data_IF_087576722638
#
_entry.id   IF_087576722638
#
_cell.length_a   1.000
_cell.length_b   1.000
_cell.length_c   1.000
_cell.angle_alpha   90.00
_cell.angle_beta   90.00
_cell.angle_gamma   90.00
#
_symmetry.space_group_name_H-M   'P 1'
#
loop_
_entity.id
_entity.type
_entity.pdbx_description
1 polymer ?
#
# COMPACT_ATOMS: atom_id res chain seq x y z
N UNK A 1 2.29 10.99 34.55
CA UNK A 1 1.64 9.94 34.53
C UNK A 1 1.91 8.59 34.07
N UNK A 2 1.92 7.64 35.16
CA UNK A 2 3.02 6.60 34.91
C UNK A 2 2.42 4.80 34.74
N UNK A 3 2.69 4.80 33.50
CA UNK A 3 2.22 3.54 32.98
C UNK A 3 2.27 2.67 33.28
N UNK A 4 1.37 1.90 34.30
CA UNK A 4 1.34 0.26 34.72
C UNK A 4 2.25 -0.47 33.94
N UNK A 5 2.51 -0.83 34.21
CA UNK A 5 2.94 -2.74 33.58
C UNK A 5 2.06 -3.74 34.01
N UNK A 6 1.23 -4.64 33.73
CA UNK A 6 0.56 -5.56 33.67
C UNK A 6 1.24 -6.93 33.48
N UNK A 7 1.13 -6.76 34.87
CA UNK A 7 1.57 -8.37 35.68
C UNK A 7 1.08 -9.65 35.44
N UNK A 8 1.27 -10.81 34.68
CA UNK A 8 0.71 -11.88 34.67
C UNK A 8 0.79 -12.56 36.12
N UNK A 9 -0.49 -13.11 36.89
CA UNK A 9 -0.30 -13.92 38.00
C UNK A 9 -0.07 -15.30 37.88
N UNK A 10 1.30 -15.87 38.96
CA UNK A 10 1.43 -16.67 39.30
C UNK A 10 0.63 -17.18 40.25
N UNK A 11 0.13 -18.83 39.74
CA UNK A 11 -0.97 -19.43 40.62
C UNK A 11 0.37 -20.44 41.42
N UNK A 12 0.56 -20.17 42.82
CA UNK A 12 0.88 -20.69 43.68
C UNK A 12 -0.20 -21.49 44.96
N UNK A 13 -0.51 -22.71 44.77
CA UNK A 13 -1.59 -23.13 45.36
C UNK A 13 -0.49 -23.93 46.06
N UNK A 14 -0.20 -23.93 47.68
CA UNK A 14 -0.19 -24.58 48.70
C UNK A 14 -1.53 -24.81 49.67
N UNK A 15 -2.08 -25.89 50.03
CA UNK A 15 -3.08 -26.03 50.38
C UNK A 15 -2.71 -26.60 51.86
N UNK A 16 -3.87 -26.02 52.96
CA UNK A 16 -3.66 -25.59 53.96
C UNK A 16 -4.17 -27.38 54.99
N UNK A 17 -3.18 -27.55 56.26
CA UNK A 17 -3.32 -28.80 56.75
C UNK A 17 -4.67 -28.94 57.60
N UNK A 18 -5.71 -29.72 57.26
CA UNK A 18 -6.62 -30.04 58.31
C UNK A 18 -6.39 -31.25 58.26
N UNK A 19 -6.25 -32.14 59.58
CA UNK A 19 -6.61 -33.23 60.48
C UNK A 19 -7.76 -33.99 60.29
N UNK A 20 -8.03 -35.56 60.06
CA UNK A 20 -8.71 -36.21 60.83
C UNK A 20 -9.92 -37.01 59.59
N UNK A 21 -10.11 -38.22 59.90
CA UNK A 21 -11.14 -39.37 59.41
C UNK A 21 -10.80 -40.13 58.56
N UNK A 22 -10.27 -41.10 58.71
CA UNK A 22 -9.62 -42.37 58.00
C UNK A 22 -11.09 -42.88 57.56
N UNK A 23 -11.27 -42.82 56.53
CA UNK A 23 -12.00 -43.75 55.67
C UNK A 23 -11.69 -44.19 54.55
N UNK A 24 -11.48 -45.68 54.83
CA UNK A 24 -11.25 -46.64 53.62
C UNK A 24 -11.55 -46.61 52.09
N UNK A 25 -10.72 -45.99 51.19
CA UNK A 25 -11.92 -45.54 49.74
C UNK A 25 -11.50 -46.89 49.20
N UNK A 26 -12.14 -47.92 48.40
CA UNK A 26 -11.77 -48.89 47.71
C UNK A 26 -10.62 -48.22 46.88
N UNK A 27 -9.50 -49.50 46.58
CA UNK A 27 -8.46 -49.29 46.01
C UNK A 27 -8.80 -49.24 44.62
N UNK A 28 -10.10 -49.56 43.76
CA UNK A 28 -9.85 -49.78 42.17
C UNK A 28 -10.73 -48.27 42.01
N UNK A 29 -11.00 -47.03 43.05
CA UNK A 29 -11.40 -45.56 42.55
C UNK A 29 -10.29 -44.91 42.22
N UNK A 30 -9.09 -45.28 43.16
CA UNK A 30 -7.37 -44.48 43.12
C UNK A 30 -6.84 -45.01 41.47
N UNK A 31 -7.09 -45.98 41.68
CA UNK A 31 -6.64 -47.29 40.01
C UNK A 31 -7.30 -46.39 39.05
N UNK A 32 -8.54 -45.78 39.12
CA UNK A 32 -9.30 -45.51 37.91
C UNK A 32 -8.97 -44.17 37.75
N UNK A 33 -9.09 -43.34 38.53
CA UNK A 33 -8.51 -41.34 38.68
C UNK A 33 -7.12 -41.61 38.03
N UNK A 34 -6.41 -41.97 38.24
CA UNK A 34 -4.81 -42.83 37.85
C UNK A 34 -4.57 -42.72 36.06
N UNK A 35 -5.79 -43.82 35.97
CA UNK A 35 -5.64 -44.52 34.25
C UNK A 35 -6.31 -42.83 33.53
N UNK A 36 -7.34 -42.44 34.39
CA UNK A 36 -8.12 -41.37 33.98
C UNK A 36 -7.34 -39.89 33.06
N UNK A 37 -6.14 -39.57 34.26
CA UNK A 37 -5.22 -38.44 34.32
C UNK A 37 -3.82 -39.07 33.57
N UNK A 38 -3.37 -40.08 33.00
CA UNK A 38 -2.56 -40.83 32.54
C UNK A 38 -3.38 -40.40 31.03
N UNK A 39 -4.47 -40.72 30.37
CA UNK A 39 -5.32 -41.09 29.29
C UNK A 39 -5.40 -38.98 28.98
N UNK A 40 -5.92 -38.54 29.99
CA UNK A 40 -5.58 -37.25 29.59
C UNK A 40 -4.47 -36.47 29.42
N UNK A 41 -3.18 -36.87 30.18
CA UNK A 41 -2.30 -36.33 29.90
C UNK A 41 -1.44 -37.09 28.50
N UNK A 42 -2.10 -38.20 28.18
CA UNK A 42 -1.32 -38.83 26.68
C UNK A 42 -2.47 -37.88 25.51
N UNK A 43 -3.89 -37.66 26.05
CA UNK A 43 -4.44 -37.08 24.89
C UNK A 43 -3.91 -35.60 24.50
N UNK A 44 -3.39 -34.72 25.84
CA UNK A 44 -2.85 -33.65 25.75
C UNK A 44 -1.40 -33.02 25.14
N UNK A 45 -0.76 -34.52 25.57
CA UNK A 45 0.57 -34.66 24.42
C UNK A 45 0.28 -34.84 22.97
N UNK A 46 -0.39 -35.45 22.74
CA UNK A 46 -1.26 -35.67 21.35
C UNK A 46 -1.05 -34.07 20.61
N UNK A 47 -2.57 -33.94 21.35
CA UNK A 47 -2.67 -32.38 20.53
C UNK A 47 -1.92 -31.39 20.98
N UNK A 48 -0.44 -31.69 22.05
CA UNK A 48 0.40 -30.47 21.89
C UNK A 48 1.40 -30.82 20.42
N UNK A 49 1.96 -32.25 20.35
CA UNK A 49 2.56 -32.90 19.07
C UNK A 49 1.60 -32.10 18.30
N UNK A 50 0.32 -32.66 17.75
CA UNK A 50 -0.33 -31.97 16.88
C UNK A 50 -0.03 -30.29 16.52
N UNK A 51 -0.75 -29.69 17.61
CA UNK A 51 -0.34 -27.99 17.26
C UNK A 51 1.38 -28.08 17.02
N UNK A 52 1.67 -28.39 17.16
CA UNK A 52 3.58 -28.07 17.25
C UNK A 52 3.67 -28.46 15.67
N UNK A 53 3.47 -29.44 15.38
CA UNK A 53 3.81 -30.04 13.39
C UNK A 53 2.53 -29.02 12.52
N UNK A 54 2.09 -28.18 13.06
CA UNK A 54 0.98 -27.70 12.28
C UNK A 54 1.85 -26.22 12.39
N UNK A 55 2.51 -25.77 13.62
CA UNK A 55 3.37 -24.76 13.70
C UNK A 55 4.52 -24.75 13.19
N UNK A 56 5.19 -26.06 13.21
CA UNK A 56 6.69 -26.45 12.52
C UNK A 56 6.55 -26.44 10.55
N UNK A 57 5.04 -26.50 10.40
CA UNK A 57 4.33 -26.81 8.95
C UNK A 57 4.52 -25.21 8.32
N UNK A 58 4.05 -24.28 9.56
CA UNK A 58 4.18 -22.48 9.06
C UNK A 58 5.44 -21.73 9.00
N UNK A 59 6.15 -22.33 9.81
CA UNK A 59 7.12 -22.05 9.40
C UNK A 59 8.08 -22.29 8.05
N UNK A 60 7.86 -23.45 7.74
CA UNK A 60 8.43 -23.45 6.31
C UNK A 60 7.57 -23.66 5.22
N UNK A 61 5.76 -22.58 5.31
CA UNK A 61 5.40 -22.23 4.68
C UNK A 61 5.43 -20.71 4.08
N UNK A 62 5.55 -20.57 5.39
CA UNK A 62 6.12 -18.53 5.43
C UNK A 62 6.93 -18.21 4.90
N UNK A 63 8.37 -18.77 4.95
CA UNK A 63 9.38 -18.40 3.88
C UNK A 63 9.68 -18.93 2.43
N UNK A 64 8.45 -19.91 1.86
CA UNK A 64 7.94 -20.85 0.87
C UNK A 64 7.03 -19.69 0.06
N UNK A 65 6.25 -18.94 0.98
CA UNK A 65 4.87 -18.06 0.61
C UNK A 65 5.91 -16.90 0.64
N UNK A 66 6.81 -16.04 1.32
CA UNK A 66 7.97 -15.33 1.18
C UNK A 66 8.42 -14.92 -0.08
N UNK A 67 9.36 -16.49 -0.91
CA UNK A 67 9.97 -16.64 -1.85
C UNK A 67 8.85 -16.59 -3.38
N UNK A 68 7.85 -17.74 -3.08
CA UNK A 68 6.69 -17.38 -4.40
C UNK A 68 6.15 -15.66 -3.96
N UNK A 69 5.97 -15.31 -2.79
CA UNK A 69 5.39 -13.81 -3.02
C UNK A 69 6.70 -13.06 -3.44
N UNK A 70 7.78 -13.62 -3.25
CA UNK A 70 8.76 -12.16 -4.31
C UNK A 70 9.02 -12.60 -5.65
N UNK A 71 8.85 -14.24 -5.65
CA UNK A 71 8.90 -14.42 -7.35
C UNK A 71 7.34 -13.90 -7.65
N UNK A 72 6.32 -13.60 -7.09
CA UNK A 72 5.19 -13.04 -8.02
C UNK A 72 5.84 -12.08 -7.87
N UNK A 73 5.83 -11.05 -6.81
CA UNK A 73 5.87 -9.83 -7.10
C UNK A 73 7.27 -9.01 -7.93
N UNK A 74 8.23 -10.13 -8.34
CA UNK A 74 9.24 -9.75 -9.18
C UNK A 74 8.75 -10.14 -10.82
N UNK A 75 7.54 -11.08 -10.92
CA UNK A 75 6.54 -11.47 -12.14
C UNK A 75 5.97 -10.41 -12.58
N UNK A 76 5.94 -9.15 -11.81
CA UNK A 76 4.67 -7.80 -12.31
C UNK A 76 5.51 -6.73 -12.18
N UNK A 77 7.33 -6.76 -11.73
CA UNK A 77 8.01 -5.37 -12.11
C UNK A 77 8.25 -5.40 -13.63
N UNK A 78 7.69 -3.91 -14.14
CA UNK A 78 8.63 -3.76 -15.53
C UNK A 78 9.83 -3.93 -15.40
N UNK A 79 10.38 -3.69 -16.94
CA UNK A 79 11.82 -3.10 -17.16
C UNK A 79 12.99 -2.02 -16.78
N UNK A 80 11.87 -0.97 -16.62
CA UNK A 80 11.87 0.25 -16.75
C UNK A 80 11.73 0.58 -14.96
N UNK A 81 10.85 -0.29 -14.47
CA UNK A 81 10.72 -0.03 -12.98
C UNK A 81 11.59 -0.94 -12.44
N UNK A 82 13.09 -1.50 -12.74
CA UNK A 82 14.04 -1.72 -11.95
C UNK A 82 15.21 -0.72 -11.52
N UNK A 83 15.33 0.30 -12.79
CA UNK A 83 15.96 1.04 -12.95
C UNK A 83 15.45 2.24 -12.03
N UNK A 84 13.99 2.45 -11.93
CA UNK A 84 13.56 3.60 -10.73
C UNK A 84 13.54 3.10 -9.57
N UNK A 85 13.60 1.35 -9.39
CA UNK A 85 13.41 0.85 -7.64
C UNK A 85 14.67 0.92 -7.02
N UNK A 86 15.88 0.74 -8.31
CA UNK A 86 17.33 0.99 -7.87
C UNK A 86 17.39 2.38 -7.30
N UNK A 87 16.90 3.49 -7.90
CA UNK A 87 17.01 4.61 -7.67
C UNK A 87 16.12 5.05 -6.22
N UNK A 88 15.29 4.62 -6.50
CA UNK A 88 14.30 4.61 -4.74
C UNK A 88 14.72 3.55 -3.85
N UNK A 89 15.16 3.06 -4.12
CA UNK A 89 16.37 2.02 -2.88
C UNK A 89 17.48 2.99 -2.34
N UNK A 90 18.07 3.29 -3.05
CA UNK A 90 19.27 3.58 -2.99
C UNK A 90 19.05 5.25 -2.51
N UNK A 91 17.94 6.24 -2.68
CA UNK A 91 17.64 7.15 -1.85
C UNK A 91 17.05 6.83 -1.21
N UNK A 92 16.07 5.42 -0.33
CA UNK A 92 15.71 5.19 0.62
C UNK A 92 17.01 5.25 1.74
N UNK A 93 17.78 4.44 1.04
CA UNK A 93 18.92 3.79 1.72
C UNK A 93 19.79 4.95 2.30
N UNK A 94 20.07 5.80 1.60
CA UNK A 94 21.10 7.01 2.07
C UNK A 94 19.92 7.78 3.04
N UNK A 95 18.59 8.26 2.82
CA UNK A 95 17.52 9.07 3.48
C UNK A 95 17.62 8.04 4.78
N UNK A 96 18.10 6.80 5.29
CA UNK A 96 17.82 6.28 6.56
C UNK A 96 18.86 6.04 7.26
N UNK A 97 19.84 6.65 6.63
CA UNK A 97 21.82 6.04 6.82
C UNK A 97 21.62 4.89 6.86
N UNK A 98 21.51 4.16 6.28
CA UNK A 98 21.89 2.71 6.08
C UNK A 98 22.50 2.51 5.31
N UNK A 99 24.30 1.86 5.68
CA UNK A 99 25.06 1.97 5.44
C UNK A 99 25.13 0.35 4.48
N UNK A 100 24.43 0.47 3.48
CA UNK A 100 24.69 -0.53 2.22
C UNK A 100 26.25 -0.65 1.76
N UNK A 101 26.93 -2.15 1.98
CA UNK A 101 27.98 -2.24 1.49
C UNK A 101 27.59 -1.87 0.01
N UNK A 102 28.96 -1.45 -0.64
CA UNK A 102 28.45 -1.80 -2.05
C UNK A 102 28.70 -2.93 -2.35
N UNK A 103 27.67 -3.18 -3.16
CA UNK A 103 27.06 -4.47 -3.50
C UNK A 103 28.10 -4.53 -4.60
N UNK A 104 28.95 -5.19 -5.11
CA UNK A 104 29.47 -5.54 -6.63
C UNK A 104 27.97 -5.26 -7.78
N UNK A 105 28.06 -4.70 -8.69
CA UNK A 105 27.73 -4.44 -9.99
C UNK A 105 26.90 -5.93 -10.16
N UNK A 106 25.74 -6.35 -9.95
CA UNK A 106 25.41 -7.70 -10.47
C UNK A 106 24.84 -7.42 -11.60
N UNK A 107 25.41 -8.03 -12.43
CA UNK A 107 24.99 -7.73 -14.04
C UNK A 107 23.91 -9.07 -14.28
N UNK A 108 22.78 -8.13 -13.69
CA UNK A 108 21.38 -8.65 -14.25
C UNK A 108 21.18 -8.63 -15.69
N UNK A 109 22.19 -8.79 -16.60
CA UNK A 109 21.91 -8.06 -17.94
C UNK A 109 21.58 -9.55 -18.81
N UNK A 110 22.08 -10.69 -18.00
CA UNK A 110 21.10 -12.10 -18.36
C UNK A 110 20.12 -12.75 -17.89
N UNK A 111 19.79 -12.31 -16.55
CA UNK A 111 18.91 -12.32 -16.24
C UNK A 111 17.70 -11.60 -16.77
N UNK A 112 17.97 -10.52 -17.12
CA UNK A 112 16.83 -9.52 -18.09
C UNK A 112 16.38 -10.01 -19.12
N UNK A 113 17.64 -10.59 -20.36
CA UNK A 113 17.27 -11.41 -21.25
C UNK A 113 16.50 -12.55 -21.09
N UNK A 114 16.83 -13.55 -20.36
CA UNK A 114 15.88 -15.00 -20.06
C UNK A 114 14.54 -14.22 -19.11
N UNK A 115 14.14 -13.23 -18.62
CA UNK A 115 13.24 -12.75 -17.80
C UNK A 115 12.58 -12.11 -18.91
N UNK A 116 13.12 -11.25 -20.05
CA UNK A 116 12.40 -10.93 -20.93
C UNK A 116 11.32 -11.89 -22.14
N UNK A 117 12.48 -13.41 -22.26
CA UNK A 117 12.13 -14.38 -22.86
C UNK A 117 10.90 -14.75 -22.55
N UNK A 118 11.10 -15.35 -20.85
CA UNK A 118 9.95 -15.49 -20.16
C UNK A 118 8.54 -15.04 -20.27
N UNK A 119 8.68 -13.25 -19.96
CA UNK A 119 7.60 -13.03 -20.71
C UNK A 119 6.92 -12.99 -21.89
N UNK A 120 7.98 -12.84 -22.73
CA UNK A 120 7.26 -12.81 -24.05
C UNK A 120 6.33 -14.18 -24.32
N UNK A 121 6.56 -14.98 -23.29
CA UNK A 121 5.78 -16.52 -23.43
C UNK A 121 4.69 -16.43 -22.91
N UNK A 122 4.35 -15.89 -21.79
CA UNK A 122 3.47 -15.06 -20.56
C UNK A 122 1.90 -14.97 -21.95
N UNK A 123 0.95 -15.37 -22.01
CA UNK A 123 0.36 -14.76 -22.71
C UNK A 123 -0.76 -13.83 -22.41
N UNK A 124 -1.06 -13.16 -23.90
CA UNK A 124 -1.34 -11.98 -23.64
C UNK A 124 -2.48 -11.31 -22.68
N UNK A 125 -3.68 -12.43 -22.39
CA UNK A 125 -4.46 -11.96 -21.17
C UNK A 125 -4.01 -11.30 -19.88
N UNK A 126 -2.64 -12.05 -19.20
CA UNK A 126 -1.97 -12.03 -18.01
C UNK A 126 -1.12 -10.65 -18.63
N UNK A 127 -0.88 -9.81 -19.66
CA UNK A 127 -0.06 -8.94 -20.29
C UNK A 127 -0.85 -7.41 -19.75
N UNK A 128 -0.54 -7.23 -18.11
CA UNK A 128 -1.35 -5.78 -17.42
C UNK A 128 -1.03 -4.65 -18.69
N UNK A 129 -1.91 -4.16 -19.00
CA UNK A 129 -1.94 -2.88 -19.47
C UNK A 129 -1.16 -2.05 -20.40
N UNK A 130 -0.48 -2.82 -21.70
CA UNK A 130 -0.48 -2.27 -22.83
C UNK A 130 -0.02 -3.25 -24.06
N UNK A 131 -1.43 -3.84 -24.37
CA UNK A 131 -1.96 -4.61 -25.23
C UNK A 131 -2.90 -4.27 -26.09
N UNK A 132 -2.75 -3.09 -26.68
CA UNK A 132 -3.63 -2.15 -27.30
C UNK A 132 -4.76 -2.29 -27.05
N UNK A 133 -5.51 -3.13 -26.47
CA UNK A 133 -7.10 -2.99 -26.09
C UNK A 133 -7.69 -2.22 -24.63
N UNK A 134 -6.74 -0.98 -24.45
CA UNK A 134 -7.04 -0.05 -23.53
C UNK A 134 -7.37 1.35 -24.30
N UNK A 135 -6.88 0.81 -26.05
CA UNK A 135 -7.73 1.81 -27.03
C UNK A 135 -8.73 1.51 -27.73
N UNK A 136 -9.09 0.45 -27.74
CA UNK A 136 -10.64 -0.51 -28.17
C UNK A 136 -11.69 0.40 -28.33
N UNK A 137 -12.14 0.97 -27.09
CA UNK A 137 -13.08 1.91 -27.55
C UNK A 137 -12.96 3.08 -28.01
N UNK A 138 -12.14 3.55 -28.12
CA UNK A 138 -11.82 4.82 -29.21
C UNK A 138 -11.45 4.64 -30.46
N UNK A 139 -10.77 3.45 -30.50
CA UNK A 139 -10.67 3.04 -31.55
C UNK A 139 -12.16 2.79 -33.08
N UNK A 140 -13.19 2.07 -31.68
CA UNK A 140 -14.53 1.95 -32.45
C UNK A 140 -15.58 3.32 -32.26
N UNK A 141 -14.88 4.15 -31.54
CA UNK A 141 -15.99 5.52 -31.38
C UNK A 141 -15.01 6.47 -32.79
N UNK A 142 -14.07 5.83 -33.02
CA UNK A 142 -13.16 6.97 -34.51
C UNK A 142 -13.53 6.00 -35.82
N UNK A 143 -13.36 4.60 -35.29
CA UNK A 143 -14.59 3.76 -36.98
C UNK A 143 -15.88 4.44 -37.11
N UNK A 144 -16.47 4.97 -36.34
CA UNK A 144 -17.90 5.58 -36.53
C UNK A 144 -17.55 7.07 -36.91
N UNK A 145 -16.47 7.51 -37.27
CA UNK A 145 -16.19 9.07 -37.58
C UNK A 145 -16.51 10.01 -36.82
N UNK A 146 -16.18 9.73 -35.52
CA UNK A 146 -16.80 11.00 -34.32
C UNK A 146 -15.24 11.46 -34.19
N UNK A 147 -14.44 12.44 -33.50
CA UNK A 147 -13.80 13.27 -33.16
C UNK A 147 -14.20 14.04 -32.20
N UNK A 148 -12.65 14.69 -31.26
CA UNK A 148 -13.33 15.88 -30.62
C UNK A 148 -13.86 16.77 -31.11
N UNK A 149 -14.72 17.47 -30.60
CA UNK A 149 -15.73 18.73 -30.71
C UNK A 149 -15.70 19.62 -29.77
N UNK A 150 -15.62 19.23 -28.36
CA UNK A 150 -15.70 20.39 -27.17
C UNK A 150 -14.54 19.63 -26.06
N UNK A 151 -14.01 20.98 -25.90
CA UNK A 151 -12.87 20.95 -24.50
C UNK A 151 -13.72 20.15 -23.74
N UNK A 152 -12.84 19.07 -23.03
CA UNK A 152 -13.25 18.22 -21.80
C UNK A 152 -12.93 18.54 -20.81
N UNK A 153 -13.06 18.95 -19.49
CA UNK A 153 -12.75 19.04 -18.31
C UNK A 153 -12.95 17.90 -17.21
N UNK A 154 -12.00 17.19 -17.19
CA UNK A 154 -12.43 15.88 -15.96
C UNK A 154 -12.07 16.19 -14.50
N UNK A 155 -12.88 16.02 -13.75
CA UNK A 155 -13.06 16.51 -12.33
C UNK A 155 -12.99 14.85 -11.67
N UNK A 156 -11.64 14.33 -11.36
CA UNK A 156 -11.44 13.72 -9.86
C UNK A 156 -12.53 13.34 -8.89
N UNK A 157 -12.74 12.02 -8.63
CA UNK A 157 -13.49 11.96 -7.25
C UNK A 157 -12.39 11.99 -5.83
N UNK A 158 -13.26 11.62 -4.67
CA UNK A 158 -12.76 11.55 -3.39
C UNK A 158 -11.79 10.77 -3.44
N UNK A 159 -10.56 10.88 -3.16
CA UNK A 159 -9.43 10.04 -2.79
C UNK A 159 -8.63 9.77 -4.29
N UNK A 160 -8.80 10.29 -5.30
CA UNK A 160 -8.61 10.00 -6.78
C UNK A 160 -7.19 11.03 -7.04
N UNK A 161 -7.08 11.86 -6.55
CA UNK A 161 -5.93 12.75 -6.94
C UNK A 161 -4.73 12.27 -5.60
N UNK A 162 -3.78 12.27 -6.98
CA UNK A 162 -2.08 12.06 -5.98
C UNK A 162 -2.34 13.39 -4.90
N UNK A 163 -1.68 13.23 -4.00
CA UNK A 163 -1.53 14.06 -2.87
C UNK A 163 0.31 14.21 -2.69
N UNK A 164 0.72 15.27 -3.15
CA UNK A 164 2.23 16.03 -2.66
C UNK A 164 2.94 16.66 -1.66
N UNK A 165 3.56 16.50 -0.75
CA UNK A 165 4.16 17.24 -0.07
C UNK A 165 5.15 18.54 -0.43
N UNK A 166 4.64 19.87 0.17
CA UNK A 166 5.39 21.31 -0.51
C UNK A 166 5.93 21.85 1.38
N UNK A 167 5.98 20.58 2.01
CA UNK A 167 6.21 21.32 3.16
C UNK A 167 7.92 21.79 3.01
N UNK A 168 8.20 22.35 3.84
CA UNK A 168 9.53 22.87 4.12
C UNK A 168 10.64 22.91 5.34
N UNK A 169 9.64 22.85 6.91
CA UNK A 169 9.71 22.66 8.08
C UNK A 169 10.87 21.67 8.53
N UNK A 170 11.56 21.37 8.80
CA UNK A 170 12.91 20.29 8.72
C UNK A 170 12.32 18.90 9.36
N UNK A 171 11.48 18.46 9.46
CA UNK A 171 10.58 17.24 10.16
C UNK A 171 9.85 16.78 9.07
N UNK A 172 9.19 17.60 7.83
CA UNK A 172 8.78 17.03 6.77
C UNK A 172 9.83 17.44 5.81
N UNK A 173 10.80 17.92 5.76
CA UNK A 173 11.70 18.18 4.07
C UNK A 173 11.77 17.20 3.32
N UNK A 174 12.04 16.20 4.31
CA UNK A 174 12.64 14.89 3.37
C UNK A 174 11.22 14.69 2.46
N UNK A 175 10.01 15.27 2.55
CA UNK A 175 9.00 14.24 1.74
C UNK A 175 8.81 15.59 1.03
N UNK A 176 9.78 16.78 0.83
CA UNK A 176 9.26 17.78 -0.34
C UNK A 176 9.06 17.45 -1.94
N UNK A 177 7.95 17.40 -2.41
CA UNK A 177 7.76 17.05 -3.65
C UNK A 177 7.32 15.60 -3.89
N UNK A 178 7.38 15.07 -2.62
CA UNK A 178 7.07 13.65 -2.53
C UNK A 178 5.38 13.35 -2.71
N UNK A 179 5.27 12.14 -2.74
CA UNK A 179 3.77 11.66 -3.14
C UNK A 179 3.15 10.97 -2.10
N UNK A 180 2.81 11.89 -1.01
CA UNK A 180 2.20 11.07 0.46
C UNK A 180 0.94 10.24 -0.23
N UNK A 181 0.38 10.72 -1.02
CA UNK A 181 -1.07 10.29 -1.54
C UNK A 181 -0.90 9.50 -3.20
N UNK A 182 -1.46 8.34 -3.83
CA UNK A 182 -1.02 8.17 -4.95
C UNK A 182 0.16 8.26 -6.06
N UNK A 183 1.35 7.61 -4.95
CA UNK A 183 2.35 7.22 -5.37
C UNK A 183 3.16 6.21 -4.81
N UNK A 184 4.49 5.16 -5.37
CA UNK A 184 4.99 4.32 -4.83
C UNK A 184 5.65 4.84 -3.41
N UNK A 185 6.27 5.96 -3.48
CA UNK A 185 6.54 6.58 -1.87
C UNK A 185 5.64 6.77 -0.87
N UNK A 186 4.12 6.65 -1.20
CA UNK A 186 3.67 6.17 0.13
C UNK A 186 3.57 5.16 0.59
N UNK A 187 3.83 3.96 0.07
CA UNK A 187 4.32 3.08 0.46
C UNK A 187 5.29 2.66 1.66
N UNK A 188 6.38 3.59 1.40
CA UNK A 188 7.42 3.32 2.01
C UNK A 188 7.62 4.38 3.07
N UNK A 189 6.47 5.82 2.84
CA UNK A 189 6.31 6.72 3.92
C UNK A 189 5.34 5.94 5.04
N UNK A 190 4.28 5.05 4.78
CA UNK A 190 3.16 4.50 5.83
C UNK A 190 3.73 3.28 6.36
N UNK A 191 4.66 2.68 5.92
CA UNK A 191 6.07 1.88 6.36
C UNK A 191 6.85 2.30 7.09
N UNK A 192 7.04 3.43 6.87
CA UNK A 192 8.92 3.75 7.67
C UNK A 192 8.37 4.87 8.65
N UNK A 193 7.50 5.89 8.02
CA UNK A 193 6.45 6.93 8.76
C UNK A 193 5.82 7.54 9.42
N UNK A 194 5.18 6.17 9.63
CA UNK A 194 3.52 6.32 9.72
C UNK A 194 3.06 7.28 10.25
N UNK A 195 3.87 7.93 11.90
CA UNK A 195 2.75 8.66 12.72
C UNK A 195 2.94 10.38 11.58
N UNK A 196 4.53 10.55 10.81
CA UNK A 196 4.52 11.68 10.45
C UNK A 196 3.80 11.82 9.37
N UNK A 197 3.54 10.68 8.68
CA UNK A 197 2.86 10.63 7.32
C UNK A 197 1.02 10.79 7.87
N UNK A 198 0.25 10.19 8.90
CA UNK A 198 -0.67 10.73 9.70
C UNK A 198 -0.97 12.00 9.94
N UNK A 199 0.09 12.50 10.18
CA UNK A 199 -0.15 13.74 11.28
C UNK A 199 0.31 14.69 9.89
N UNK A 200 0.64 14.78 8.71
CA UNK A 200 0.69 15.62 7.26
C UNK A 200 -0.28 15.40 6.82
N UNK A 201 -1.10 14.11 6.52
CA UNK A 201 -2.21 13.86 5.56
C UNK A 201 -3.77 14.26 6.65
N UNK A 202 -3.48 13.94 7.96
CA UNK A 202 -5.05 15.16 8.85
C UNK A 202 -4.70 16.49 8.69
N UNK A 203 -5.91 17.13 8.60
CA UNK A 203 -6.37 18.64 8.42
C UNK A 203 -5.95 18.76 10.20
N UNK A 204 -6.11 19.84 10.24
CA UNK A 204 -6.36 20.68 11.60
C UNK A 204 -7.54 20.52 12.11
N UNK A 205 -8.24 20.01 12.88
CA UNK A 205 -10.07 20.16 13.17
C UNK A 205 -10.51 21.28 13.50
N UNK A 206 -9.69 22.03 13.83
CA UNK A 206 -10.55 24.01 13.90
C UNK A 206 -10.94 24.37 12.88
N UNK A 207 -9.50 24.53 11.96
CA UNK A 207 -9.45 25.45 11.09
C UNK A 207 -10.13 24.51 9.20
N UNK A 208 -9.84 23.00 9.49
CA UNK A 208 -10.27 22.69 8.53
C UNK A 208 -8.74 22.83 7.56
N UNK A 209 -8.05 23.39 7.47
CA UNK A 209 -6.72 23.45 6.94
C UNK A 209 -5.73 22.49 7.18
N UNK A 210 -4.34 22.63 6.44
CA UNK A 210 -2.69 21.78 6.92
C UNK A 210 -2.59 22.25 8.14
N UNK A 211 -2.07 21.14 9.02
CA UNK A 211 -1.62 21.33 10.23
C UNK A 211 -0.57 22.36 10.44
N UNK A 212 -0.17 22.49 11.20
CA UNK A 212 1.10 23.94 11.24
C UNK A 212 2.75 22.78 10.90
N UNK A 213 3.24 23.49 10.31
CA UNK A 213 4.59 22.71 9.49
C UNK A 213 4.37 21.81 8.60
N UNK A 214 3.01 21.19 8.09
CA UNK A 214 2.68 20.34 7.03
C UNK A 214 2.67 21.37 5.77
N UNK A 215 2.57 21.33 4.40
CA UNK A 215 2.16 22.07 3.42
C UNK A 215 1.43 20.68 2.19
N UNK A 216 0.34 20.02 1.91
CA UNK A 216 -0.44 19.19 1.05
C UNK A 216 -1.13 19.63 0.09
N UNK A 217 -0.55 19.58 -1.37
CA UNK A 217 -1.34 19.87 -2.49
C UNK A 217 -1.75 18.68 -3.60
N UNK A 218 -2.69 19.14 -3.95
CA UNK A 218 -2.72 18.12 -5.55
C UNK A 218 -1.55 18.21 -6.26
N UNK A 219 -1.17 17.21 -6.88
CA UNK A 219 -0.39 16.78 -7.81
C UNK A 219 -1.31 17.50 -9.03
N UNK A 220 -0.59 18.55 -9.93
CA UNK A 220 -0.68 18.82 -11.26
C UNK A 220 -0.71 17.84 -12.76
N UNK A 221 -1.65 18.19 -13.53
CA UNK A 221 -1.57 17.73 -14.79
C UNK A 221 -2.42 16.31 -14.82
N UNK A 222 -2.40 15.65 -15.79
CA UNK A 222 -2.82 14.61 -15.75
C UNK A 222 -2.72 13.06 -15.68
N UNK A 223 -1.08 13.63 -14.95
CA UNK A 223 -0.63 12.39 -14.27
C UNK A 223 -1.07 12.48 -12.66
N UNK A 224 -2.00 13.64 -12.30
CA UNK A 224 -2.35 13.13 -11.05
C UNK A 224 -3.51 13.00 -10.81
N UNK A 225 -4.71 12.50 -11.54
CA UNK A 225 -5.17 10.70 -11.39
C UNK A 225 -5.39 10.40 -12.72
N UNK A 226 -4.44 9.82 -13.39
CA UNK A 226 -4.12 9.00 -14.24
C UNK A 226 -4.35 7.71 -13.90
N UNK A 227 -3.15 7.39 -12.51
CA UNK A 227 -2.60 6.12 -11.91
C UNK A 227 -2.76 6.34 -10.66
N UNK A 228 -3.13 5.98 -9.40
CA UNK A 228 -3.31 5.84 -7.93
C UNK A 228 -1.30 5.01 -7.62
N UNK A 229 -1.72 3.83 -7.89
CA UNK A 229 -0.13 3.24 -8.19
C UNK A 229 -0.17 2.25 -9.18
N UNK A 230 0.60 1.76 -9.56
CA UNK A 230 1.69 1.09 -11.09
C UNK A 230 0.37 -0.05 -10.53
N UNK A 231 -0.45 -0.57 -11.61
CA UNK A 231 -1.39 -1.49 -11.65
C UNK A 231 -2.92 -0.95 -11.46
N UNK A 232 -3.22 0.29 -10.86
CA UNK A 232 -4.42 0.57 -10.17
C UNK A 232 -4.41 2.00 -11.11
N UNK A 233 -5.48 1.99 -12.06
CA UNK A 233 -5.52 2.70 -13.09
C UNK A 233 -6.89 3.78 -12.44
N UNK A 234 -6.99 5.14 -12.41
CA UNK A 234 -8.14 5.71 -12.32
C UNK A 234 -8.68 6.59 -13.51
N UNK A 235 -8.02 7.90 -14.09
CA UNK A 235 -8.44 7.64 -15.57
C UNK A 235 -7.93 7.41 -16.97
N UNK A 236 -6.19 6.98 -16.55
CA UNK A 236 -5.55 6.75 -17.70
C UNK A 236 -6.54 5.66 -18.65
N UNK A 237 -7.43 4.62 -18.70
CA UNK A 237 -8.07 4.18 -19.51
C UNK A 237 -9.08 5.04 -20.65
N UNK A 238 -9.74 5.87 -19.54
CA UNK A 238 -10.79 7.16 -20.34
C UNK A 238 -9.41 8.18 -21.26
N UNK A 239 -8.63 8.41 -20.18
CA UNK A 239 -7.59 9.02 -20.99
C UNK A 239 -7.19 8.91 -22.53
N UNK A 240 -6.28 7.49 -22.18
CA UNK A 240 -6.25 6.67 -23.52
C UNK A 240 -7.31 6.82 -24.60
N UNK A 241 -8.41 6.35 -24.70
CA UNK A 241 -9.34 6.47 -25.48
C UNK A 241 -10.12 7.65 -26.18
N UNK A 242 -9.97 8.89 -25.13
CA UNK A 242 -10.11 10.23 -25.33
C UNK A 242 -8.68 10.37 -26.41
N UNK A 243 -7.42 10.17 -26.43
CA UNK A 243 -6.56 10.64 -26.95
C UNK A 243 -7.05 9.78 -28.54
N UNK A 244 -7.45 8.70 -28.78
CA UNK A 244 -7.66 8.20 -29.84
C UNK A 244 -8.60 8.96 -31.20
N UNK A 245 -9.47 9.92 -30.39
CA UNK A 245 -10.16 10.88 -30.75
C UNK A 245 -9.53 12.20 -31.02
N UNK A 246 -8.61 12.30 -30.91
CA UNK A 246 -8.15 13.32 -30.64
C UNK A 246 -7.93 14.40 -29.59
N UNK A 247 -8.10 13.82 -28.23
CA UNK A 247 -8.01 14.81 -27.11
C UNK A 247 -6.39 14.67 -26.94
N UNK A 248 -6.27 16.01 -26.73
CA UNK A 248 -4.64 15.93 -26.11
C UNK A 248 -4.52 17.30 -24.81
N UNK A 249 -3.45 17.62 -24.56
CA UNK A 249 -3.30 18.74 -23.40
C UNK A 249 -4.04 19.84 -23.66
N UNK A 250 -3.98 20.54 -25.17
CA UNK A 250 -5.39 21.66 -25.50
C UNK A 250 -6.64 21.89 -25.48
N UNK A 251 -6.99 20.41 -25.34
CA UNK A 251 -9.10 20.62 -25.42
C UNK A 251 -9.13 19.81 -24.28
N UNK A 252 -8.21 18.80 -23.60
CA UNK A 252 -8.57 17.88 -22.05
C UNK A 252 -7.76 18.18 -21.09
N UNK A 253 -8.52 18.98 -19.91
CA UNK A 253 -7.95 19.14 -18.86
C UNK A 253 -8.34 18.51 -17.72
N UNK A 254 -7.54 17.67 -17.03
CA UNK A 254 -7.72 17.30 -15.48
C UNK A 254 -7.33 18.17 -14.54
N UNK A 255 -8.97 18.66 -13.93
CA UNK A 255 -8.94 19.10 -12.40
C UNK A 255 -8.38 19.03 -11.55
N UNK A 256 -7.63 18.49 -10.48
CA UNK A 256 -7.08 17.88 -9.79
C UNK A 256 -7.34 18.67 -8.76
N UNK A 257 -7.68 18.11 -7.19
CA UNK A 257 -7.78 19.23 -6.13
C UNK A 257 -7.56 18.71 -4.73
N UNK A 258 -7.46 18.89 -3.71
CA UNK A 258 -7.05 18.03 -2.96
C UNK A 258 -8.63 17.85 -1.80
N UNK A 259 -9.53 16.51 -2.08
CA UNK A 259 -10.40 15.81 -1.72
C UNK A 259 -10.47 15.65 -0.19
N UNK A 260 -9.17 16.22 0.88
CA UNK A 260 -9.53 16.45 2.26
C UNK A 260 -10.53 17.88 2.66
N UNK A 261 -10.29 18.80 1.84
CA UNK A 261 -10.28 19.79 2.14
C UNK A 261 -11.63 20.50 1.57
N UNK A 262 -12.62 20.99 2.53
CA UNK A 262 -13.98 21.68 2.18
C UNK A 262 -13.90 22.43 1.03
N UNK A 263 -14.62 22.94 0.44
CA UNK A 263 -15.20 23.55 -1.02
C UNK A 263 -14.96 25.22 -1.28
N UNK A 264 -14.98 25.48 0.68
CA UNK A 264 -14.77 26.89 0.68
C UNK A 264 -12.93 27.13 1.11
N UNK A 265 -12.82 26.20 2.10
CA UNK A 265 -10.85 26.30 1.79
C UNK A 265 -10.31 25.98 1.02
N UNK A 266 -10.72 25.06 0.09
CA UNK A 266 -10.14 25.31 -1.84
C UNK A 266 -10.06 26.42 -2.40
N UNK A 267 -11.37 27.08 -1.83
CA UNK A 267 -11.16 28.48 -2.19
C UNK A 267 -10.20 29.69 -1.85
N UNK A 268 -10.15 29.90 -0.54
CA UNK A 268 -9.25 30.45 0.48
C UNK A 268 -7.75 30.30 -0.21
N UNK A 269 -7.29 28.75 0.25
CA UNK A 269 -6.30 28.75 0.34
C UNK A 269 -5.23 28.25 -1.03
N UNK A 270 -6.15 27.81 -2.18
CA UNK A 270 -5.62 27.37 -3.01
C UNK A 270 -6.27 28.00 -4.45
N UNK A 271 -7.56 28.70 -4.67
CA UNK A 271 -7.95 29.53 -5.74
C UNK A 271 -8.71 28.79 -6.45
N UNK A 272 -9.09 27.55 -5.89
CA UNK A 272 -9.44 26.24 -7.14
C UNK A 272 -10.45 26.66 -7.98
N UNK A 273 -11.69 27.18 -7.10
CA UNK A 273 -12.43 27.04 -8.45
C UNK A 273 -11.98 28.27 -9.49
N UNK A 274 -11.82 29.59 -8.85
CA UNK A 274 -11.13 30.78 -9.48
C UNK A 274 -10.69 30.43 -10.77
N UNK A 275 -9.64 29.46 -10.64
CA UNK A 275 -8.70 28.54 -11.14
C UNK A 275 -9.29 27.73 -12.22
N UNK A 276 -9.79 26.88 -11.92
CA UNK A 276 -11.26 26.01 -12.45
C UNK A 276 -12.06 26.79 -13.34
N UNK A 277 -12.85 28.09 -12.91
CA UNK A 277 -13.41 28.55 -13.93
C UNK A 277 -12.41 29.30 -15.35
N UNK A 278 -11.64 29.92 -14.46
CA UNK A 278 -10.82 30.83 -15.38
C UNK A 278 -10.21 29.51 -16.42
N UNK A 279 -9.85 28.62 -15.96
CA UNK A 279 -9.12 27.72 -17.66
C UNK A 279 -10.28 26.89 -18.28
N UNK A 280 -11.49 26.56 -17.98
CA UNK A 280 -12.65 26.52 -18.62
C UNK A 280 -13.15 27.85 -19.57
N UNK A 281 -12.89 28.91 -19.20
CA UNK A 281 -13.24 30.36 -20.04
C UNK A 281 -11.73 30.41 -21.14
N UNK A 282 -10.76 29.97 -20.39
CA UNK A 282 -9.74 30.14 -21.47
C UNK A 282 -9.41 28.63 -23.04
N UNK A 283 -10.39 27.91 -22.75
CA UNK A 283 -10.86 26.56 -23.55
C UNK A 283 -11.59 27.46 -25.43
N UNK A 284 -10.99 27.64 -26.02
CA UNK A 284 -11.38 27.76 -27.46
C UNK A 284 -11.65 26.91 -28.67
#
# INVERSE_FOLDING_TARGET
MTLSKRRKPSHSDTPPSSESSSENLPSDDANKAKAEKEQLAEKLKTETLKARAFYLKGRFLFPLGIIFGAFLAFAFIEPQDFHDLQLHVATLANQYDINLPQLPEFDLSRVEVEWARLRSTIPEVWKFNNDGREFQVGEAIKAQGLSAEYPTVLIPGIVSTALESWSTEPDYRPFFREKLWGGFNMISQVTFNKEKWIAAMMLDPETGLDPPGSKIRAAEGIDAASSLIQGYWIWSKIIENLAVVNYDTNNLYLAPYDWRVSYYNLEERDGYFSKLKSTIEGFK
#
